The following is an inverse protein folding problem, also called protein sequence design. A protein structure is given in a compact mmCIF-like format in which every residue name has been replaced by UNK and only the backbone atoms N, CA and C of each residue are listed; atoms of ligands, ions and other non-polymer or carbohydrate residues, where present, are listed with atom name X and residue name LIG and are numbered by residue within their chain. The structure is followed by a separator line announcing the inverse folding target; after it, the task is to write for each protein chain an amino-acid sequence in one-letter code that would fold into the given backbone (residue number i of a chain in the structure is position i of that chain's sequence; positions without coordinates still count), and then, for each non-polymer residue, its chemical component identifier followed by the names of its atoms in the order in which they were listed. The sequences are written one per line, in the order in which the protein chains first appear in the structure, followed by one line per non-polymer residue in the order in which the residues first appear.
data_IF_999286125538
#
_entry.id   IF_999286125538
#
_cell.length_a   1.000
_cell.length_b   1.000
_cell.length_c   1.000
_cell.angle_alpha   90.00
_cell.angle_beta   90.00
_cell.angle_gamma   90.00
#
_symmetry.space_group_name_H-M   'P 1'
#
loop_
_entity.id
_entity.type
_entity.pdbx_description
1 polymer ?
#
# COMPACT_ATOMS: atom_id res chain seq x y z
N UNK A 1 45.58 -41.77 -30.69
CA UNK A 1 45.68 -40.07 -29.55
C UNK A 1 44.15 -40.25 -29.20
N UNK A 2 43.63 -40.45 -28.17
CA UNK A 2 42.99 -40.78 -26.95
C UNK A 2 42.52 -38.87 -26.57
N UNK A 3 41.22 -38.28 -26.68
CA UNK A 3 41.28 -37.45 -26.67
C UNK A 3 40.16 -37.16 -25.29
N UNK A 4 40.48 -37.35 -24.31
CA UNK A 4 39.57 -37.59 -23.25
C UNK A 4 38.65 -36.04 -22.97
N UNK A 5 37.47 -35.84 -23.21
CA UNK A 5 36.76 -34.55 -23.26
C UNK A 5 36.27 -34.62 -21.58
N UNK A 6 36.46 -34.01 -20.87
CA UNK A 6 35.81 -34.08 -18.77
C UNK A 6 35.08 -32.87 -19.31
N UNK A 7 33.54 -33.34 -19.55
CA UNK A 7 32.47 -32.69 -19.52
C UNK A 7 32.53 -31.81 -17.67
N UNK A 8 32.50 -30.70 -17.39
CA UNK A 8 32.32 -29.98 -16.22
C UNK A 8 31.38 -29.85 -15.94
N UNK A 9 30.05 -30.60 -15.17
CA UNK A 9 29.16 -30.31 -14.67
C UNK A 9 28.88 -29.30 -13.55
N UNK A 10 29.04 -28.03 -14.04
CA UNK A 10 28.47 -26.71 -13.38
C UNK A 10 27.09 -27.39 -12.35
N UNK A 11 27.53 -27.56 -11.13
CA UNK A 11 26.25 -27.64 -9.94
C UNK A 11 26.14 -26.06 -10.27
N UNK A 12 24.80 -25.92 -10.37
CA UNK A 12 23.94 -23.94 -10.23
C UNK A 12 23.78 -24.69 -8.89
N UNK A 13 23.71 -23.65 -7.38
CA UNK A 13 22.87 -23.84 -6.55
C UNK A 13 22.00 -24.02 -6.59
N UNK A 14 20.20 -24.60 -6.93
CA UNK A 14 19.38 -24.59 -6.44
C UNK A 14 19.31 -23.75 -5.20
N UNK A 15 18.75 -22.01 -5.21
CA UNK A 15 18.38 -21.14 -4.58
C UNK A 15 17.13 -21.73 -4.02
N UNK A 16 16.63 -22.44 -2.64
CA UNK A 16 15.49 -22.44 -2.34
C UNK A 16 14.74 -21.72 -2.61
N UNK A 17 13.22 -21.79 -3.87
CA UNK A 17 12.82 -20.75 -3.80
C UNK A 17 11.81 -20.10 -2.06
N UNK A 18 11.61 -19.44 -1.53
CA UNK A 18 11.29 -18.62 -0.84
C UNK A 18 9.94 -19.33 -0.48
N UNK A 19 9.26 -20.26 -0.07
CA UNK A 19 7.83 -20.74 -0.16
C UNK A 19 6.37 -19.61 0.47
N UNK A 20 7.39 -18.56 0.79
CA UNK A 20 6.19 -17.96 1.69
C UNK A 20 5.44 -17.04 0.73
N UNK A 21 4.25 -16.82 0.64
CA UNK A 21 3.29 -15.91 0.17
C UNK A 21 3.83 -14.77 0.48
N UNK A 22 4.25 -13.78 -0.71
CA UNK A 22 4.88 -12.00 -0.39
C UNK A 22 3.89 -11.22 -1.10
N UNK A 23 3.54 -10.38 0.57
CA UNK A 23 2.54 -9.51 0.85
C UNK A 23 3.67 -7.94 0.34
N UNK A 24 2.97 -7.26 -0.56
CA UNK A 24 3.85 -5.94 -0.07
C UNK A 24 2.55 -4.96 -0.07
N UNK A 25 2.83 -4.10 0.92
CA UNK A 25 2.08 -3.41 1.68
C UNK A 25 2.53 -1.68 1.24
N UNK A 26 2.02 -1.40 -0.10
CA UNK A 26 2.12 0.03 -0.88
C UNK A 26 1.58 1.05 0.09
N UNK A 27 1.99 2.13 0.64
CA UNK A 27 1.32 3.45 0.83
C UNK A 27 1.65 4.88 0.96
N UNK A 28 1.40 5.50 1.99
CA UNK A 28 1.97 7.02 2.76
C UNK A 28 2.42 6.60 4.13
N UNK A 29 2.34 7.86 5.13
CA UNK A 29 2.87 7.90 6.07
C UNK A 29 2.18 7.00 7.07
N UNK A 30 0.58 6.20 6.76
CA UNK A 30 -0.01 5.53 7.49
C UNK A 30 0.75 4.16 7.57
N UNK A 31 0.90 3.56 6.22
CA UNK A 31 1.62 2.43 5.89
C UNK A 31 2.64 2.46 6.79
N UNK A 32 3.70 3.82 6.66
CA UNK A 32 5.17 3.21 7.24
C UNK A 32 5.02 3.37 8.94
N UNK A 33 3.75 3.38 8.97
CA UNK A 33 3.26 3.30 10.80
C UNK A 33 3.69 4.28 11.61
N UNK A 34 3.50 5.85 11.16
CA UNK A 34 3.04 7.10 11.44
C UNK A 34 2.20 6.63 13.04
N UNK A 35 2.76 7.36 13.67
CA UNK A 35 1.96 7.67 15.01
C UNK A 35 2.04 6.26 15.79
N UNK A 36 2.10 5.06 15.02
CA UNK A 36 1.87 3.44 16.19
C UNK A 36 3.53 3.88 17.01
N UNK A 37 3.05 3.75 18.39
CA UNK A 37 4.56 3.72 19.49
C UNK A 37 5.27 2.83 19.10
N UNK A 38 5.24 1.72 18.00
CA UNK A 38 6.25 1.07 17.42
C UNK A 38 6.22 0.68 15.98
N UNK A 39 6.88 1.43 15.10
CA UNK A 39 6.69 1.53 13.98
C UNK A 39 6.26 0.01 13.63
N UNK A 40 7.38 -0.95 13.73
CA UNK A 40 7.59 -2.00 13.32
C UNK A 40 6.53 -2.81 13.89
N UNK A 41 6.43 -2.73 14.65
CA UNK A 41 5.48 -4.36 15.62
C UNK A 41 4.01 -3.82 16.15
N UNK A 42 3.74 -2.39 15.83
CA UNK A 42 2.43 -1.82 15.85
C UNK A 42 2.00 -1.30 14.90
N UNK A 43 2.93 -0.76 13.59
CA UNK A 43 2.28 -0.27 12.92
C UNK A 43 1.46 -1.43 11.98
N UNK A 44 0.30 -0.97 11.12
CA UNK A 44 -0.46 -2.21 10.79
C UNK A 44 0.16 -3.25 9.94
N UNK A 45 1.06 -3.47 9.52
CA UNK A 45 2.04 -3.83 8.75
C UNK A 45 2.86 -4.97 9.57
N UNK A 46 3.04 -4.42 10.62
CA UNK A 46 4.00 -5.40 11.82
C UNK A 46 2.79 -6.24 11.79
N UNK A 47 1.84 -5.86 12.71
CA UNK A 47 0.43 -6.69 13.00
C UNK A 47 -0.17 -7.80 11.89
N UNK A 48 -0.24 -7.02 10.74
CA UNK A 48 -0.40 -7.89 9.49
C UNK A 48 0.30 -9.15 9.12
N UNK A 49 1.58 -8.73 9.54
CA UNK A 49 2.49 -9.94 9.44
C UNK A 49 2.85 -11.21 10.21
N UNK A 50 2.33 -10.32 11.60
CA UNK A 50 2.10 -11.12 13.18
C UNK A 50 0.96 -12.34 12.57
N UNK A 51 0.02 -11.60 12.47
CA UNK A 51 -1.78 -12.08 12.19
C UNK A 51 -1.29 -13.65 10.59
N UNK A 52 -0.81 -13.09 9.79
CA UNK A 52 -0.67 -14.02 8.80
C UNK A 52 0.53 -15.39 8.86
N UNK A 53 1.18 -15.02 10.01
CA UNK A 53 2.46 -16.03 10.49
C UNK A 53 3.66 -16.41 9.20
N UNK A 54 3.94 -17.16 9.62
CA UNK A 54 5.67 -18.13 8.91
C UNK A 54 4.99 -18.58 7.50
N UNK A 55 3.88 -18.65 6.82
CA UNK A 55 3.72 -18.89 5.56
C UNK A 55 3.43 -17.71 5.03
N UNK A 56 3.75 -16.26 5.45
CA UNK A 56 4.01 -15.42 4.41
C UNK A 56 5.03 -14.24 5.01
N UNK A 57 5.66 -13.31 3.90
CA UNK A 57 6.09 -12.72 3.80
C UNK A 57 5.49 -10.75 3.67
N UNK A 58 5.27 -10.81 4.79
CA UNK A 58 4.58 -9.25 4.63
C UNK A 58 5.35 -7.95 4.99
N UNK A 59 5.63 -7.17 4.25
CA UNK A 59 6.64 -6.00 3.72
C UNK A 59 5.95 -4.93 4.23
N UNK A 60 6.75 -3.94 4.43
CA UNK A 60 6.40 -2.32 4.40
C UNK A 60 7.18 -1.74 3.49
N UNK A 61 6.04 -1.13 2.58
CA UNK A 61 6.72 -0.33 1.43
C UNK A 61 5.93 1.46 1.50
N UNK A 62 5.59 1.20 2.59
CA UNK A 62 5.02 2.75 3.03
C UNK A 62 5.83 3.76 2.86
N UNK A 63 5.87 4.88 2.22
CA UNK A 63 6.62 6.64 2.40
C UNK A 63 5.61 7.36 2.79
N UNK A 64 6.05 8.09 4.00
CA UNK A 64 5.54 9.23 4.66
C UNK A 64 5.37 10.39 3.40
N UNK A 65 4.35 11.08 3.34
CA UNK A 65 3.88 12.20 2.63
C UNK A 65 3.73 11.54 1.51
N UNK A 66 3.68 10.47 0.54
CA UNK A 66 3.70 9.96 -0.63
C UNK A 66 2.38 10.33 -1.05
N UNK A 67 2.34 10.55 -2.40
CA UNK A 67 1.15 10.72 -3.31
C UNK A 67 0.69 9.67 -4.25
N UNK A 68 -0.48 9.23 -4.59
CA UNK A 68 -0.99 8.53 -5.75
C UNK A 68 -0.88 9.67 -7.01
N UNK A 69 -1.23 10.71 -7.34
CA UNK A 69 -1.03 11.59 -8.36
C UNK A 69 0.65 11.52 -8.27
N UNK A 70 1.32 11.41 -10.14
CA UNK A 70 2.49 11.75 -10.78
C UNK A 70 2.72 13.21 -10.35
N UNK A 71 4.11 14.10 -10.80
CA UNK A 71 4.35 15.21 -11.16
C UNK A 71 4.15 16.14 -9.37
N UNK A 72 3.89 15.53 -8.42
CA UNK A 72 3.42 16.53 -7.48
C UNK A 72 4.96 17.02 -6.52
N UNK A 73 4.67 17.43 -5.06
CA UNK A 73 5.91 16.87 -4.68
C UNK A 73 6.26 15.95 -4.15
N UNK A 74 5.88 14.49 -3.97
CA UNK A 74 6.32 13.41 -3.55
C UNK A 74 5.42 12.16 -4.20
N UNK A 75 5.72 12.05 -5.66
CA UNK A 75 5.03 11.16 -6.26
C UNK A 75 5.22 9.41 -5.82
N UNK A 76 4.45 8.54 -5.48
CA UNK A 76 5.12 7.05 -5.49
C UNK A 76 5.90 6.43 -6.16
N UNK A 77 5.69 6.51 -7.42
CA UNK A 77 6.46 5.97 -8.69
C UNK A 77 7.81 6.31 -8.28
N UNK A 78 8.09 7.60 -7.80
CA UNK A 78 9.53 8.29 -7.87
C UNK A 78 10.28 7.95 -6.64
N UNK A 79 9.59 6.98 -5.37
CA UNK A 79 10.35 7.04 -4.11
C UNK A 79 10.75 5.59 -4.56
N UNK A 80 12.05 5.31 -3.55
CA UNK A 80 12.86 4.08 -3.64
C UNK A 80 11.78 3.04 -3.46
N UNK A 81 11.08 2.80 -2.44
CA UNK A 81 10.14 1.77 -2.06
C UNK A 81 9.43 1.25 -2.92
N UNK A 82 9.27 2.25 -4.15
CA UNK A 82 8.32 1.46 -5.42
C UNK A 82 9.20 0.62 -6.12
N UNK A 83 10.44 0.74 -6.33
CA UNK A 83 11.42 0.16 -7.26
C UNK A 83 11.74 -1.30 -6.09
N UNK A 84 11.94 -0.86 -4.39
CA UNK A 84 12.04 -2.22 -3.75
C UNK A 84 10.94 -3.06 -3.81
N UNK A 85 9.61 -2.59 -3.92
CA UNK A 85 8.17 -3.37 -4.02
C UNK A 85 8.07 -4.10 -4.97
N UNK A 86 8.51 -3.46 -6.48
CA UNK A 86 8.60 -4.17 -7.74
C UNK A 86 9.93 -5.40 -7.54
N UNK A 87 11.15 -5.78 -7.07
CA UNK A 87 11.75 -5.98 -7.20
C UNK A 87 12.13 -7.04 -6.17
N UNK A 88 10.80 -7.18 -4.85
CA UNK A 88 10.09 -7.90 -4.11
C UNK A 88 9.54 -9.48 -4.94
N UNK A 89 8.35 -8.83 -6.29
CA UNK A 89 7.89 -9.70 -6.72
C UNK A 89 6.97 -10.46 -5.95
N UNK A 90 6.19 -9.74 -5.35
CA UNK A 90 5.25 -9.81 -4.57
C UNK A 90 3.70 -10.77 -5.33
N UNK A 91 3.47 -11.81 -4.44
CA UNK A 91 1.85 -12.45 -4.63
C UNK A 91 0.97 -11.30 -4.29
N UNK A 92 0.71 -10.82 -3.62
CA UNK A 92 -0.22 -9.90 -3.29
C UNK A 92 0.13 -8.35 -3.13
N UNK A 93 -0.41 -7.76 -3.40
CA UNK A 93 -0.13 -5.96 -3.21
C UNK A 93 -1.37 -5.65 -2.62
N UNK A 94 -1.01 -4.58 -1.77
CA UNK A 94 -2.04 -3.92 -1.36
C UNK A 94 -2.04 -2.31 -1.81
N UNK A 95 -2.51 -1.29 -1.94
CA UNK A 95 -2.12 -0.11 -2.61
C UNK A 95 -3.45 0.74 -1.75
N UNK A 96 -2.52 2.02 -0.58
CA UNK A 96 -3.17 2.66 0.13
C UNK A 96 -2.53 4.16 0.11
N UNK A 97 -3.04 5.07 -0.93
CA UNK A 97 -2.42 5.85 -1.53
C UNK A 97 -4.06 6.82 -1.74
N UNK A 98 -3.81 8.12 -1.51
CA UNK A 98 -4.69 8.96 -2.15
C UNK A 98 -5.17 9.83 -0.86
N UNK A 99 -5.01 9.97 0.43
CA UNK A 99 -4.67 10.89 1.61
C UNK A 99 -4.08 12.09 1.47
N UNK A 100 -2.87 11.68 0.68
CA UNK A 100 -1.95 13.16 0.62
C UNK A 100 -2.46 14.11 -0.80
N UNK A 101 -3.09 13.06 -1.59
CA UNK A 101 -3.42 13.77 -2.44
C UNK A 101 -4.55 14.70 -2.39
N UNK A 102 -5.45 14.43 -1.02
CA UNK A 102 -6.64 15.64 -0.71
C UNK A 102 -5.98 16.96 -0.29
N UNK A 103 -4.80 17.09 -0.48
CA UNK A 103 -4.06 18.48 0.00
C UNK A 103 -4.25 19.23 -1.25
N UNK A 104 -4.80 20.65 -0.77
CA UNK A 104 -5.43 21.71 -1.91
C UNK A 104 -3.75 21.75 -2.40
N UNK A 105 -2.73 22.02 -1.97
CA UNK A 105 -1.64 21.97 -2.96
C UNK A 105 -1.28 20.87 -3.79
N UNK A 106 -2.15 19.89 -3.37
CA UNK A 106 -2.12 18.56 -4.51
C UNK A 106 -3.44 18.68 -5.41
N UNK A 107 -4.60 18.46 -4.64
CA UNK A 107 -5.53 18.08 -5.51
C UNK A 107 -6.09 19.51 -6.19
N UNK A 108 -6.17 21.11 -5.50
CA UNK A 108 -6.62 22.24 -6.20
C UNK A 108 -5.54 22.78 -7.25
N UNK A 109 -4.29 21.98 -7.38
CA UNK A 109 -3.15 22.79 -8.25
C UNK A 109 -3.47 22.47 -9.74
N UNK A 110 -3.24 22.81 -10.85
CA UNK A 110 -3.09 22.54 -12.14
C UNK A 110 -4.06 21.05 -12.67
N UNK A 111 -3.56 20.41 -12.97
CA UNK A 111 -4.46 19.20 -14.02
C UNK A 111 -4.49 17.43 -12.88
N UNK A 112 -3.87 17.61 -11.59
CA UNK A 112 -3.85 16.51 -11.05
C UNK A 112 -4.96 16.10 -10.30
N UNK A 113 -6.07 16.57 -10.12
CA UNK A 113 -7.43 16.23 -10.00
C UNK A 113 -8.01 15.34 -11.17
N UNK A 114 -7.86 16.00 -12.40
CA UNK A 114 -8.50 15.30 -13.20
C UNK A 114 -7.34 13.95 -13.74
N UNK A 115 -6.06 14.47 -13.41
CA UNK A 115 -4.98 13.01 -13.70
C UNK A 115 -4.86 11.99 -12.66
N UNK A 116 -5.06 12.01 -11.65
CA UNK A 116 -5.56 10.83 -10.32
C UNK A 116 -5.70 9.33 -10.86
N UNK A 117 -6.68 9.31 -11.40
CA UNK A 117 -7.37 7.98 -12.10
C UNK A 117 -6.19 7.37 -13.09
N UNK A 118 -6.09 8.38 -13.60
CA UNK A 118 -4.58 7.72 -14.44
C UNK A 118 -3.47 7.75 -14.26
N UNK A 119 -3.23 8.29 -13.85
CA UNK A 119 -2.22 8.32 -12.71
C UNK A 119 -2.12 6.70 -11.58
N UNK A 120 -3.05 6.59 -10.96
CA UNK A 120 -3.55 5.39 -9.96
C UNK A 120 -3.11 3.93 -11.08
N UNK A 121 -3.93 3.61 -11.93
CA UNK A 121 -4.11 3.20 -13.34
C UNK A 121 -3.03 2.51 -13.77
N UNK A 122 -1.85 3.66 -14.20
CA UNK A 122 -0.70 3.71 -14.68
C UNK A 122 -0.24 2.98 -13.66
N UNK A 123 0.12 3.35 -12.24
CA UNK A 123 0.94 3.11 -10.71
C UNK A 123 0.67 1.51 -10.73
N UNK A 124 -0.99 1.22 -10.65
CA UNK A 124 -1.50 -0.68 -10.69
C UNK A 124 -0.86 -1.43 -11.66
N UNK A 125 -0.65 -0.96 -12.90
CA UNK A 125 -0.36 -1.61 -14.45
C UNK A 125 1.27 -2.03 -14.13
N UNK A 126 2.10 -1.41 -13.21
CA UNK A 126 3.66 -1.65 -13.07
C UNK A 126 3.39 -2.70 -12.28
N UNK A 127 2.61 -2.76 -10.93
CA UNK A 127 2.96 -4.36 -10.17
C UNK A 127 1.87 -5.32 -10.96
N UNK A 128 0.62 -5.24 -12.11
CA UNK A 128 0.08 -6.28 -12.81
C UNK A 128 1.17 -6.49 -13.86
N UNK A 129 1.96 -6.00 -14.44
CA UNK A 129 3.02 -6.83 -15.25
C UNK A 129 4.25 -7.63 -14.99
N UNK A 130 3.66 -7.55 -13.65
CA UNK A 130 5.52 -8.13 -13.05
C UNK A 130 5.38 -9.58 -12.87
N UNK A 131 6.36 -10.19 -13.16
CA UNK A 131 6.41 -11.82 -13.48
C UNK A 131 5.94 -12.89 -12.54
N UNK A 132 5.61 -12.25 -11.37
CA UNK A 132 5.09 -12.83 -10.07
C UNK A 132 3.48 -12.72 -9.93
N UNK A 133 2.72 -12.20 -11.37
CA UNK A 133 0.94 -12.04 -11.03
C UNK A 133 0.73 -11.67 -10.26
N UNK A 134 0.65 -10.44 -9.23
CA UNK A 134 -0.06 -10.77 -7.87
C UNK A 134 -1.51 -9.99 -7.88
N UNK A 135 -2.01 -10.64 -7.06
CA UNK A 135 -3.16 -9.98 -7.06
C UNK A 135 -3.09 -8.52 -6.07
N UNK A 136 -3.64 -7.97 -7.12
CA UNK A 136 -3.82 -6.69 -6.49
C UNK A 136 -5.00 -6.06 -5.79
N UNK A 137 -4.91 -5.14 -4.61
CA UNK A 137 -5.93 -4.74 -3.94
C UNK A 137 -5.77 -3.11 -3.77
N UNK A 138 -6.85 -2.48 -3.86
CA UNK A 138 -6.85 -0.81 -3.87
C UNK A 138 -7.55 -0.75 -2.26
N UNK A 139 -7.06 -0.32 -1.32
CA UNK A 139 -7.68 0.57 -0.16
C UNK A 139 -7.78 1.93 -0.49
N UNK A 140 -9.10 1.79 0.25
CA UNK A 140 -10.09 3.23 0.24
C UNK A 140 -9.34 4.33 1.42
N UNK A 141 -8.45 5.12 1.31
CA UNK A 141 -7.75 5.68 2.44
C UNK A 141 -9.16 6.00 3.75
N UNK A 142 -8.25 5.79 5.05
CA UNK A 142 -8.44 6.04 5.90
C UNK A 142 -9.72 7.25 6.03
N UNK A 143 -10.63 7.66 7.07
CA UNK A 143 -11.29 9.13 7.27
C UNK A 143 -10.09 10.09 7.64
N UNK A 144 -10.19 11.24 7.09
CA UNK A 144 -9.37 12.56 7.62
C UNK A 144 -10.30 12.98 8.69
N UNK A 145 -10.19 12.80 9.85
CA UNK A 145 -11.17 13.65 11.00
C UNK A 145 -10.91 14.94 11.45
N UNK A 146 -11.86 15.88 11.56
CA UNK A 146 -11.52 17.32 11.13
C UNK A 146 -10.44 18.03 12.29
N UNK A 147 -9.84 18.83 11.76
CA UNK A 147 -8.50 19.48 12.33
C UNK A 147 -8.10 20.41 11.36
N UNK A 148 -7.01 21.26 12.29
CA UNK A 148 -6.16 22.29 11.63
C UNK A 148 -4.31 22.16 11.77
N UNK A 149 -4.48 20.53 11.97
CA UNK A 149 -2.96 20.84 12.20
C UNK A 149 -2.15 20.00 10.52
N UNK A 150 -3.26 19.54 9.77
CA UNK A 150 -3.53 19.12 8.42
C UNK A 150 -3.99 19.44 7.69
N UNK A 151 -3.83 20.09 6.58
CA UNK A 151 -4.46 20.73 5.52
C UNK A 151 -4.43 19.90 4.51
N UNK A 152 -5.32 18.36 5.11
CA UNK A 152 -5.69 18.34 3.84
C UNK A 152 -7.35 17.90 4.34
N UNK A 153 -8.32 17.94 2.99
CA UNK A 153 -9.56 17.93 2.64
C UNK A 153 -10.26 16.36 2.75
N UNK A 154 -11.24 16.39 4.05
CA UNK A 154 -11.81 15.07 3.99
C UNK A 154 -12.71 15.20 2.98
N UNK A 155 -13.49 16.34 2.26
CA UNK A 155 -14.79 16.43 1.28
C UNK A 155 -14.02 15.94 0.20
N UNK A 156 -12.88 16.54 -0.11
CA UNK A 156 -12.31 15.82 -1.67
C UNK A 156 -11.78 14.68 -0.95
N UNK A 157 -11.28 13.91 -0.11
CA UNK A 157 -11.27 12.30 0.04
C UNK A 157 -12.12 11.70 -0.14
N UNK A 158 -13.69 11.77 0.20
CA UNK A 158 -14.43 10.98 0.53
C UNK A 158 -15.21 11.10 -0.74
N UNK A 159 -15.54 12.47 -1.42
CA UNK A 159 -16.45 12.98 -2.49
C UNK A 159 -15.69 12.57 -3.86
N UNK A 160 -14.36 12.87 -3.56
CA UNK A 160 -13.81 12.83 -5.28
C UNK A 160 -12.82 11.51 -5.27
N UNK A 161 -11.56 11.49 -4.41
CA UNK A 161 -10.40 10.38 -4.58
C UNK A 161 -11.00 9.00 -4.45
N UNK A 162 -11.91 8.55 -3.15
CA UNK A 162 -12.82 7.39 -2.67
C UNK A 162 -13.16 7.12 -4.12
N UNK A 163 -14.37 7.77 -4.47
CA UNK A 163 -15.05 7.33 -6.23
C UNK A 163 -13.78 6.88 -7.13
N UNK A 164 -12.65 7.83 -7.26
CA UNK A 164 -11.96 7.61 -8.30
C UNK A 164 -11.13 6.15 -7.94
N UNK A 165 -10.74 6.02 -6.92
CA UNK A 165 -9.69 4.60 -6.73
C UNK A 165 -11.01 3.56 -6.89
N UNK A 166 -12.85 3.63 -6.42
CA UNK A 166 -13.26 2.52 -6.54
C UNK A 166 -13.25 1.90 -8.80
N UNK A 167 -13.51 3.47 -9.20
CA UNK A 167 -13.68 3.19 -10.66
C UNK A 167 -12.30 2.75 -11.13
N UNK A 168 -11.14 3.16 -10.99
CA UNK A 168 -9.65 2.05 -10.92
C UNK A 168 -9.95 0.64 -10.81
N UNK A 169 -10.36 0.38 -9.73
CA UNK A 169 -10.61 -0.86 -9.10
C UNK A 169 -11.34 -1.85 -9.35
N UNK A 170 -12.98 -1.39 -10.25
CA UNK A 170 -13.80 -2.16 -11.15
C UNK A 170 -13.66 -2.12 -12.66
N UNK A 171 -12.79 -1.11 -13.55
CA UNK A 171 -12.09 -1.52 -14.28
C UNK A 171 -11.01 -2.44 -14.76
N UNK A 172 -10.26 -2.47 -13.47
CA UNK A 172 -9.24 -3.23 -13.51
C UNK A 172 -9.46 -4.68 -12.63
N UNK A 173 -10.65 -4.46 -12.42
CA UNK A 173 -11.06 -5.96 -11.38
C UNK A 173 -10.44 -6.13 -10.23
N UNK A 174 -9.75 -5.60 -9.32
CA UNK A 174 -9.38 -5.55 -8.34
C UNK A 174 -10.39 -5.39 -7.48
N UNK A 175 -9.41 -6.51 -6.03
CA UNK A 175 -10.65 -6.07 -4.52
C UNK A 175 -10.51 -4.76 -4.27
N UNK A 176 -11.36 -4.71 -2.66
CA UNK A 176 -11.23 -3.11 -2.02
C UNK A 176 -11.40 -4.32 -0.91
N UNK A 177 -10.37 -2.99 -0.42
CA UNK A 177 -10.36 -3.01 0.81
C UNK A 177 -10.59 -1.77 1.91
N UNK A 178 -11.86 -1.56 2.20
CA UNK A 178 -12.34 -0.18 2.47
C UNK A 178 -12.35 0.40 3.95
N UNK A 179 -11.16 0.71 4.18
CA UNK A 179 -10.56 0.66 5.28
C UNK A 179 -10.85 2.46 5.97
N UNK A 180 -11.68 3.03 4.91
CA UNK A 180 -12.77 4.38 4.94
C UNK A 180 -13.54 3.95 5.96
N UNK A 181 -14.78 3.33 5.56
CA UNK A 181 -16.02 2.75 6.16
C UNK A 181 -15.44 1.94 7.96
N UNK A 182 -14.51 0.99 7.82
CA UNK A 182 -14.05 0.17 8.92
C UNK A 182 -13.33 1.32 10.17
N UNK A 183 -13.23 2.88 9.72
CA UNK A 183 -12.43 3.56 10.67
C UNK A 183 -13.37 5.22 10.57
N UNK A 184 -14.80 5.10 10.24
CA UNK A 184 -15.46 5.53 10.17
C UNK A 184 -16.49 6.04 11.42
N UNK A 185 -15.63 6.97 12.18
CA UNK A 185 -16.50 7.13 13.92
C UNK A 185 -15.64 6.54 14.67
N UNK A 186 -14.54 5.91 14.62
CA UNK A 186 -13.36 5.62 15.23
C UNK A 186 -12.64 6.66 15.69
N UNK A 187 -13.32 7.61 16.89
CA UNK A 187 -12.22 9.03 17.37
C UNK A 187 -11.19 8.67 17.91
N UNK A 188 -10.96 7.16 18.97
CA UNK A 188 -10.04 6.63 19.49
C UNK A 188 -9.05 5.86 18.49
N UNK A 189 -9.24 5.88 17.79
CA UNK A 189 -8.40 5.58 16.27
C UNK A 189 -7.35 6.55 15.86
N UNK A 190 -7.31 7.75 16.67
CA UNK A 190 -6.42 9.02 16.71
C UNK A 190 -5.84 9.78 17.86
N UNK A 191 -4.72 9.86 17.57
CA UNK A 191 -4.24 10.74 18.73
C UNK A 191 -5.09 12.34 18.76
N UNK A 192 -5.58 13.36 19.83
CA UNK A 192 -6.18 14.65 19.44
C UNK A 192 -5.49 15.55 18.85
N UNK A 193 -4.06 15.18 19.33
CA UNK A 193 -2.98 16.43 18.87
C UNK A 193 -2.53 16.07 17.04
N UNK A 194 -3.23 14.93 16.53
CA UNK A 194 -2.69 14.11 15.35
C UNK A 194 -3.96 14.48 14.46
N UNK A 195 -5.11 13.61 15.22
CA UNK A 195 -6.36 13.93 13.66
C UNK A 195 -5.84 13.35 12.75
N UNK A 196 -4.64 12.73 12.01
CA UNK A 196 -4.59 12.31 10.66
C UNK A 196 -3.98 10.94 10.43
N UNK A 197 -3.00 10.27 11.13
CA UNK A 197 -2.91 9.08 11.83
C UNK A 197 -2.68 8.17 13.06
N UNK A 198 -3.12 6.72 12.30
CA UNK A 198 -3.70 5.94 13.44
C UNK A 198 -2.48 5.70 14.19
N UNK A 199 -3.22 5.81 15.81
CA UNK A 199 -2.47 5.18 16.83
C UNK A 199 -2.69 3.72 16.73
N UNK A 200 -1.81 3.38 17.91
CA UNK A 200 -1.79 1.61 18.14
C UNK A 200 -3.16 1.13 17.78
N UNK A 201 -4.05 1.34 18.13
CA UNK A 201 -5.38 0.65 18.54
C UNK A 201 -6.34 0.67 16.97
N UNK A 202 -5.67 2.35 16.13
CA UNK A 202 -6.41 2.64 15.07
C UNK A 202 -5.59 1.54 13.59
N UNK A 203 -3.86 1.14 14.20
CA UNK A 203 -3.09 0.22 13.36
C UNK A 203 -3.29 -1.04 13.40
N UNK A 204 -4.03 -1.77 14.53
CA UNK A 204 -4.96 -2.68 15.28
C UNK A 204 -6.01 -3.22 13.94
N UNK A 205 -6.98 -2.27 14.05
CA UNK A 205 -8.24 -2.24 13.27
C UNK A 205 -7.90 -2.55 12.05
N UNK A 206 -6.85 -1.19 11.24
CA UNK A 206 -6.13 -1.69 9.83
C UNK A 206 -6.18 -2.96 9.54
N UNK A 207 -5.02 -3.50 10.17
CA UNK A 207 -4.36 -4.56 10.51
C UNK A 207 -5.43 -6.09 10.61
N UNK A 208 -6.43 -5.93 11.10
CA UNK A 208 -7.42 -6.69 11.53
C UNK A 208 -7.88 -6.76 10.03
N UNK A 209 -8.80 -5.99 9.80
CA UNK A 209 -9.55 -5.83 8.81
C UNK A 209 -9.01 -6.04 7.29
N UNK A 210 -7.85 -5.65 7.12
CA UNK A 210 -7.40 -6.44 5.84
C UNK A 210 -6.82 -7.92 5.89
N UNK A 211 -6.31 -7.98 7.33
CA UNK A 211 -6.02 -10.25 7.57
C UNK A 211 -7.48 -10.23 6.67
N UNK A 212 -8.71 -9.91 7.54
CA UNK A 212 -10.08 -10.23 7.27
C UNK A 212 -10.26 -10.88 5.54
N UNK A 213 -9.86 -9.54 5.03
CA UNK A 213 -10.94 -9.58 3.49
C UNK A 213 -9.06 -10.48 2.73
N UNK A 214 -7.88 -10.53 2.96
CA UNK A 214 -6.82 -11.36 2.30
C UNK A 214 -7.07 -12.67 3.00
N UNK A 215 -7.59 -13.30 3.98
CA UNK A 215 -7.95 -14.78 4.95
C UNK A 215 -9.09 -15.17 4.14
N UNK A 216 -10.49 -14.65 3.99
CA UNK A 216 -11.54 -14.59 2.97
C UNK A 216 -11.34 -14.98 1.45
N UNK A 217 -10.60 -14.59 0.53
CA UNK A 217 -10.07 -14.82 -0.62
C UNK A 217 -9.31 -15.77 -1.14
N UNK A 218 -8.45 -16.28 -0.13
CA UNK A 218 -7.80 -17.09 -0.29
C UNK A 218 -8.26 -18.99 -0.93
#
# INVERSE_FOLDING_TARGET
MHFLFFLLLAILPVTAQDARIKIACIGNSITEGAVASDRVNKGYVGQLSQMMGKGYDVRNFGVSGATGCRNTYKPYDKCDKFEEAKAFLPNVVTIALGTNDSQPRVWNTGDFASHFESDLDSLCNVFESLPSKPRIYLCLPIPIMPNTNWEHQPKVLKEEIIPLIRKVAEKRGYGIIDLYSQLSGCEDCYPDTDKLHPNDFGHEKIAEYIYSVLVKEQ
#
